data_IF_008115274648
#
_entry.id   IF_008115274648
#
_cell.length_a   1.000
_cell.length_b   1.000
_cell.length_c   1.000
_cell.angle_alpha   90.00
_cell.angle_beta   90.00
_cell.angle_gamma   90.00
#
_symmetry.space_group_name_H-M   'P 1'
#
loop_
_entity.id
_entity.type
_entity.pdbx_description
1 polymer ?
#
# COMPACT_ATOMS: atom_id res chain seq x y z
N UNK A 1 -20.34 10.08 -17.75
CA UNK A 1 -20.18 9.30 -16.76
C UNK A 1 -21.51 9.61 -15.99
N UNK A 2 -21.93 9.25 -15.03
CA UNK A 2 -23.05 9.76 -14.31
C UNK A 2 -22.41 9.89 -13.07
N UNK A 3 -23.12 10.99 -12.13
CA UNK A 3 -22.21 11.23 -11.02
C UNK A 3 -22.09 10.25 -9.87
N UNK A 4 -21.35 9.80 -9.40
CA UNK A 4 -21.03 8.80 -8.47
C UNK A 4 -22.14 9.34 -6.89
N UNK A 5 -22.90 8.36 -6.45
CA UNK A 5 -23.60 8.52 -5.45
C UNK A 5 -23.04 9.08 -4.08
N UNK A 6 -23.15 10.19 -2.81
CA UNK A 6 -22.56 10.33 -1.78
C UNK A 6 -22.38 8.99 -1.08
N UNK A 7 -22.51 7.82 -1.04
CA UNK A 7 -22.10 6.61 -0.57
C UNK A 7 -20.81 6.34 -1.64
N UNK A 8 -20.79 5.88 -2.36
CA UNK A 8 -20.08 5.50 -3.66
C UNK A 8 -18.59 6.77 -3.39
N UNK A 9 -19.06 7.77 -3.20
CA UNK A 9 -17.95 8.63 -3.27
C UNK A 9 -17.30 8.92 -1.79
N UNK A 10 -17.91 8.79 -0.76
CA UNK A 10 -17.18 8.54 0.71
C UNK A 10 -16.71 7.36 0.83
N UNK A 11 -16.65 6.22 -0.08
CA UNK A 11 -16.14 5.60 0.22
C UNK A 11 -14.40 5.16 -0.63
N UNK A 12 -14.04 6.34 -1.25
CA UNK A 12 -13.22 6.54 -1.86
C UNK A 12 -11.80 7.03 -1.27
N UNK A 13 -11.71 6.98 0.53
CA UNK A 13 -11.30 6.92 1.76
C UNK A 13 -9.67 6.98 2.14
N UNK A 14 -8.96 6.27 1.18
CA UNK A 14 -7.32 6.18 1.23
C UNK A 14 -7.21 7.03 0.34
N UNK A 15 -5.98 8.09 0.30
CA UNK A 15 -5.15 8.83 -0.39
C UNK A 15 -3.82 7.85 -0.21
N UNK A 16 -3.39 8.04 -1.35
CA UNK A 16 -2.01 6.95 -1.23
C UNK A 16 -1.36 8.44 -2.65
N UNK A 17 -0.29 8.97 -2.18
CA UNK A 17 0.78 9.65 -2.84
C UNK A 17 1.80 8.62 -3.24
N UNK A 18 2.61 8.94 -4.11
CA UNK A 18 3.70 8.87 -4.80
C UNK A 18 4.38 9.50 -5.26
N UNK A 19 5.65 9.36 -5.61
CA UNK A 19 6.34 10.08 -6.49
C UNK A 19 7.99 9.31 -7.11
N UNK A 20 8.19 9.82 -8.40
CA UNK A 20 9.23 8.68 -9.54
C UNK A 20 8.78 7.37 -8.96
N UNK A 21 7.31 7.11 -8.92
CA UNK A 21 6.68 5.58 -8.40
C UNK A 21 7.07 4.84 -7.02
N UNK A 22 8.03 5.88 -6.34
CA UNK A 22 8.12 5.33 -4.95
C UNK A 22 7.01 5.78 -4.09
N UNK A 23 6.55 5.46 -3.06
CA UNK A 23 5.52 5.16 -2.18
C UNK A 23 6.37 6.69 -1.05
N UNK A 24 4.72 7.57 -0.73
CA UNK A 24 5.22 8.80 0.02
C UNK A 24 4.52 8.95 1.11
N UNK A 25 3.26 8.55 0.99
CA UNK A 25 2.27 8.64 2.02
C UNK A 25 1.03 7.79 1.84
N UNK A 26 0.29 7.43 2.48
CA UNK A 26 -0.95 6.99 2.70
C UNK A 26 -1.60 7.55 3.95
N UNK A 27 -3.09 7.86 3.29
CA UNK A 27 -4.11 8.57 4.62
C UNK A 27 -5.25 8.37 4.91
N UNK A 28 -6.38 8.65 5.71
CA UNK A 28 -7.85 8.19 5.68
C UNK A 28 -7.96 9.23 5.39
N UNK A 29 -8.98 9.72 3.89
CA UNK A 29 -9.40 11.06 4.04
C UNK A 29 -10.63 10.97 4.03
N UNK A 30 -11.69 11.93 3.89
CA UNK A 30 -13.21 11.88 3.55
C UNK A 30 -13.63 12.67 2.24
N UNK A 31 -13.62 12.02 1.20
CA UNK A 31 -14.26 12.49 -0.14
C UNK A 31 -15.93 12.96 0.10
N UNK A 32 -16.55 13.95 -0.27
CA UNK A 32 -17.69 14.36 -0.04
C UNK A 32 -18.21 15.23 -1.33
N UNK A 33 -19.58 15.55 -1.31
CA UNK A 33 -20.04 16.83 -2.11
C UNK A 33 -20.05 18.01 -1.47
N UNK A 34 -19.73 18.94 -1.96
CA UNK A 34 -20.07 20.37 -1.77
C UNK A 34 -21.53 20.67 -1.25
N UNK A 35 -22.11 20.50 -2.26
CA UNK A 35 -23.56 20.57 -2.31
C UNK A 35 -23.77 18.96 -3.33
N UNK A 36 -24.64 17.73 -3.12
CA UNK A 36 -25.44 16.76 -3.34
C UNK A 36 -26.05 16.94 -4.63
N UNK A 37 -27.26 18.38 -4.51
CA UNK A 37 -28.15 18.77 -5.85
C UNK A 37 -27.49 19.46 -6.93
N UNK A 38 -25.81 20.12 -6.44
CA UNK A 38 -25.49 19.84 -7.47
C UNK A 38 -23.79 19.39 -7.83
N UNK A 39 -23.61 18.10 -7.98
CA UNK A 39 -22.27 17.39 -7.58
C UNK A 39 -21.55 17.68 -8.64
N UNK A 40 -21.19 19.00 -9.29
CA UNK A 40 -19.90 19.68 -9.61
C UNK A 40 -18.91 19.57 -8.94
N UNK A 41 -19.29 19.68 -8.09
CA UNK A 41 -17.64 20.07 -6.98
C UNK A 41 -18.12 19.32 -5.41
N UNK A 42 -16.46 18.62 -5.53
CA UNK A 42 -15.96 17.77 -4.40
C UNK A 42 -14.80 18.30 -3.62
N UNK A 43 -14.97 18.13 -2.34
CA UNK A 43 -14.34 18.36 -0.65
C UNK A 43 -13.50 17.05 -0.94
N UNK A 44 -11.97 16.76 -0.28
CA UNK A 44 -11.29 15.69 -0.37
C UNK A 44 -10.83 16.30 1.09
N UNK A 45 -11.91 15.83 1.95
CA UNK A 45 -11.45 16.32 3.66
C UNK A 45 -10.00 15.59 4.08
N UNK A 46 -9.41 16.37 5.15
CA UNK A 46 -7.95 16.03 5.83
C UNK A 46 -7.24 15.48 4.30
N UNK A 47 -7.02 16.13 3.24
CA UNK A 47 -5.99 16.02 2.12
C UNK A 47 -4.93 16.12 2.65
N UNK A 48 -4.22 15.55 2.06
CA UNK A 48 -2.55 15.39 2.84
C UNK A 48 -2.46 15.13 4.56
N UNK A 49 -3.07 14.41 5.28
CA UNK A 49 -3.63 14.54 6.58
C UNK A 49 -3.30 16.48 7.03
N UNK A 50 -3.56 17.28 6.57
CA UNK A 50 -3.20 18.93 6.83
C UNK A 50 -4.71 19.39 7.95
N UNK A 51 -5.44 18.29 8.16
CA UNK A 51 -7.09 18.72 8.99
C UNK A 51 -7.81 19.58 8.04
N UNK A 52 -7.50 20.04 6.50
CA UNK A 52 -7.75 21.08 5.54
C UNK A 52 -8.83 20.44 4.43
N UNK A 53 -9.30 20.74 3.85
CA UNK A 53 -9.71 20.12 2.32
C UNK A 53 -9.36 20.51 1.38
N UNK A 54 -9.11 19.72 0.48
CA UNK A 54 -9.08 19.83 -1.51
C UNK A 54 -10.39 20.67 -1.71
N UNK A 55 -10.60 21.44 -2.73
CA UNK A 55 -11.92 21.39 -3.78
C UNK A 55 -11.53 21.20 -4.90
N UNK A 56 -12.50 20.35 -5.72
CA UNK A 56 -11.82 19.82 -7.10
C UNK A 56 -13.19 20.20 -7.50
N UNK A 57 -13.10 20.69 -9.07
CA UNK A 57 -14.23 20.64 -9.59
C UNK A 57 -14.27 19.48 -10.98
N UNK A 58 -15.44 19.01 -10.80
CA UNK A 58 -15.76 17.64 -11.63
C UNK A 58 -16.35 18.41 -12.87
N UNK A 59 -16.24 17.27 -13.71
CA UNK A 59 -16.47 17.28 -15.18
C UNK A 59 -17.10 15.92 -15.47
N UNK A 60 -18.66 15.55 -14.95
CA UNK A 60 -18.82 14.26 -15.16
C UNK A 60 -18.86 13.61 -16.73
N UNK A 61 -19.05 14.41 -17.83
CA UNK A 61 -19.34 13.91 -19.16
C UNK A 61 -18.19 13.71 -19.83
N UNK A 62 -17.15 14.36 -19.25
CA UNK A 62 -15.41 13.51 -19.75
C UNK A 62 -14.74 12.75 -18.64
N UNK A 63 -15.47 12.84 -17.56
CA UNK A 63 -15.18 12.07 -16.36
C UNK A 63 -13.46 12.72 -15.97
N UNK A 64 -13.29 13.91 -15.86
CA UNK A 64 -12.39 14.92 -15.26
C UNK A 64 -12.89 15.76 -14.03
N UNK A 65 -11.57 16.29 -13.04
CA UNK A 65 -11.55 17.06 -12.27
C UNK A 65 -10.11 18.02 -12.82
N UNK A 66 -10.57 18.80 -12.11
CA UNK A 66 -9.49 20.06 -11.60
C UNK A 66 -9.43 20.92 -10.17
N UNK A 67 -8.28 21.17 -9.48
CA UNK A 67 -8.10 21.90 -8.78
C UNK A 67 -7.43 23.37 -9.24
N UNK A 68 -8.08 24.54 -8.54
CA UNK A 68 -6.67 25.74 -8.30
C UNK A 68 -5.56 25.63 -7.40
N UNK A 69 -4.69 26.32 -7.13
CA UNK A 69 -4.11 25.79 -6.18
C UNK A 69 -4.90 27.18 -5.41
N UNK A 70 -4.58 26.20 -4.10
CA UNK A 70 -5.15 26.20 -2.77
C UNK A 70 -4.44 25.80 -1.61
N UNK A 71 -4.70 26.43 -0.49
CA UNK A 71 -4.03 26.52 0.68
C UNK A 71 -4.36 25.24 1.98
N UNK A 72 -3.08 24.65 1.95
CA UNK A 72 -2.94 23.12 2.39
C UNK A 72 -2.91 23.38 3.93
N UNK A 73 -2.53 24.37 4.48
CA UNK A 73 -2.29 24.58 5.90
C UNK A 73 -1.17 25.54 6.55
N UNK A 74 -0.02 25.76 7.32
CA UNK A 74 0.76 27.23 7.70
C UNK A 74 2.27 25.81 7.42
N UNK A 75 3.11 26.91 7.73
CA UNK A 75 4.58 26.29 7.80
C UNK A 75 4.07 27.53 9.67
N UNK A 76 4.02 26.82 10.90
CA UNK A 76 4.51 26.65 12.39
C UNK A 76 5.66 27.86 11.80
N UNK A 77 6.36 27.42 11.54
CA UNK A 77 8.10 28.26 12.16
C UNK A 77 7.88 29.27 11.44
N UNK A 78 7.36 29.89 10.10
CA UNK A 78 7.36 31.05 9.51
C UNK A 78 6.24 32.16 9.61
N UNK A 79 4.41 30.99 9.43
CA UNK A 79 3.78 31.83 9.23
C UNK A 79 3.39 31.89 7.86
N UNK A 80 3.82 30.99 6.94
CA UNK A 80 3.68 31.32 5.57
C UNK A 80 2.84 30.10 5.14
N UNK A 81 2.08 30.58 4.16
CA UNK A 81 0.75 29.35 3.72
C UNK A 81 1.70 28.52 3.01
N UNK A 82 1.30 27.25 2.97
CA UNK A 82 1.76 26.05 2.35
C UNK A 82 0.31 25.79 1.58
N UNK A 83 0.83 26.06 0.05
CA UNK A 83 -0.34 26.07 -1.29
C UNK A 83 0.27 24.69 -2.12
N UNK A 84 -0.99 23.79 -2.18
CA UNK A 84 -0.85 22.72 -3.34
C UNK A 84 -1.17 23.54 -4.45
N UNK A 85 -0.22 22.92 -5.81
CA UNK A 85 -0.18 24.11 -6.64
C UNK A 85 0.36 22.37 -7.62
N UNK A 86 0.25 23.10 -9.00
CA UNK A 86 0.82 21.96 -10.36
C UNK A 86 2.62 22.50 -10.63
N UNK A 87 3.51 21.49 -10.91
CA UNK A 87 5.12 21.56 -10.84
C UNK A 87 5.19 22.77 -11.68
N UNK A 88 4.46 22.90 -13.01
CA UNK A 88 4.93 24.54 -13.45
C UNK A 88 4.85 25.88 -12.59
N UNK A 89 3.31 25.88 -11.56
CA UNK A 89 3.38 26.90 -11.17
C UNK A 89 4.68 27.27 -10.04
N UNK A 90 4.89 26.40 -9.32
CA UNK A 90 6.00 25.99 -7.90
C UNK A 90 7.32 26.67 -8.62
N UNK A 91 7.37 26.93 -9.90
CA UNK A 91 8.32 27.35 -10.79
C UNK A 91 8.43 28.60 -10.76
N UNK A 92 7.21 29.38 -10.88
CA UNK A 92 7.01 31.00 -10.82
C UNK A 92 7.57 32.00 -9.59
N UNK A 93 7.65 32.79 -10.02
CA UNK A 93 8.33 34.03 -8.55
C UNK A 93 7.61 34.38 -7.64
N UNK A 94 6.36 34.44 -8.47
CA UNK A 94 5.05 35.23 -7.46
C UNK A 94 3.42 33.99 -7.41
N UNK A 95 3.15 34.46 -6.39
CA UNK A 95 1.87 33.70 -6.08
C UNK A 95 0.55 34.71 -7.23
N UNK A 96 0.88 36.27 -7.37
CA UNK A 96 0.08 36.66 -7.84
C UNK A 96 0.57 36.70 -9.81
N UNK A 97 1.10 36.28 -9.93
CA UNK A 97 1.09 35.92 -11.33
C UNK A 97 0.09 35.19 -11.93
N UNK A 98 -0.66 36.29 -12.90
CA UNK A 98 -1.69 35.34 -13.72
C UNK A 98 -1.71 33.72 -14.10
N UNK A 99 -0.25 33.52 -14.64
CA UNK A 99 -0.09 31.91 -14.74
C UNK A 99 -0.35 31.41 -13.31
N UNK A 100 0.26 31.58 -12.34
CA UNK A 100 -0.28 30.86 -11.02
C UNK A 100 -1.74 30.41 -10.85
N UNK A 101 -2.00 31.59 -11.08
CA UNK A 101 -3.12 31.90 -10.64
C UNK A 101 -4.42 31.08 -11.38
N UNK A 102 -3.64 31.15 -12.74
CA UNK A 102 -4.58 29.98 -13.40
C UNK A 102 -3.78 28.55 -14.10
N UNK A 103 -3.03 28.06 -13.27
CA UNK A 103 -2.68 26.61 -12.92
C UNK A 103 -3.64 25.74 -12.53
N UNK A 104 -4.16 24.66 -12.60
CA UNK A 104 -4.79 23.79 -12.75
C UNK A 104 -4.29 22.56 -12.53
N UNK A 105 -4.01 21.87 -11.59
CA UNK A 105 -3.76 20.47 -10.94
C UNK A 105 -5.11 19.61 -12.18
N UNK A 106 -5.01 18.33 -12.62
CA UNK A 106 -5.90 17.94 -13.44
C UNK A 106 -5.79 16.47 -12.85
N UNK A 107 -6.77 15.95 -13.29
CA UNK A 107 -6.75 14.40 -12.96
C UNK A 107 -8.27 13.69 -14.05
N UNK A 108 -8.37 12.61 -13.51
CA UNK A 108 -9.84 11.49 -13.54
C UNK A 108 -10.27 11.09 -12.34
N UNK A 109 -11.80 11.05 -12.85
CA UNK A 109 -12.79 10.42 -11.86
C UNK A 109 -13.25 8.87 -12.72
N UNK A 110 -13.43 8.17 -11.63
CA UNK A 110 -14.25 6.77 -11.71
C UNK A 110 -14.64 6.16 -10.69
N UNK A 111 -15.66 5.42 -10.71
CA UNK A 111 -16.04 4.36 -9.71
C UNK A 111 -15.39 4.26 -8.58
N UNK A 112 -14.23 3.84 -9.10
CA UNK A 112 -13.24 3.13 -7.69
C UNK A 112 -12.13 4.05 -7.51
N UNK A 113 -11.76 4.94 -8.21
CA UNK A 113 -10.57 5.67 -8.17
C UNK A 113 -10.69 7.22 -8.49
N UNK A 114 -10.45 7.89 -7.71
CA UNK A 114 -10.10 9.23 -8.00
C UNK A 114 -8.60 9.31 -8.29
N UNK A 115 -7.90 10.06 -9.37
CA UNK A 115 -6.83 10.35 -10.09
C UNK A 115 -6.23 11.99 -10.13
N UNK A 116 -5.17 12.41 -9.34
CA UNK A 116 -4.64 13.53 -9.35
C UNK A 116 -3.18 13.68 -10.29
N UNK A 117 -3.47 14.36 -11.07
CA UNK A 117 -2.10 14.37 -12.21
C UNK A 117 -0.92 15.30 -11.60
N UNK A 118 0.23 15.05 -11.56
CA UNK A 118 1.00 15.07 -11.00
C UNK A 118 0.64 16.63 -10.31
N UNK A 119 1.16 16.96 -8.45
CA UNK A 119 1.20 18.17 -7.76
C UNK A 119 2.51 18.59 -6.68
N UNK A 120 2.29 19.44 -6.40
CA UNK A 120 3.81 20.16 -5.53
C UNK A 120 3.15 20.44 -4.30
N UNK A 121 3.82 21.06 -3.22
CA UNK A 121 3.34 22.20 -2.38
C UNK A 121 4.51 23.34 -2.05
N UNK A 122 4.16 24.20 -2.36
CA UNK A 122 4.99 25.78 -1.70
C UNK A 122 4.67 26.39 -0.72
N UNK A 123 5.68 26.62 -0.20
CA UNK A 123 5.40 27.80 0.78
C UNK A 123 5.19 28.99 0.09
N UNK A 124 4.38 30.28 0.57
CA UNK A 124 4.55 31.14 0.18
C UNK A 124 3.74 32.28 1.32
N UNK A 125 4.75 33.40 1.71
CA UNK A 125 4.73 33.93 2.61
C UNK A 125 2.99 34.68 2.21
N UNK A 126 2.60 35.24 3.74
CA UNK A 126 0.85 36.32 3.96
C UNK A 126 1.15 37.59 3.16
N UNK A 127 2.49 37.86 2.44
CA UNK A 127 3.07 39.30 1.74
C UNK A 127 2.65 38.67 0.43
N UNK A 128 2.44 37.51 0.16
CA UNK A 128 2.38 37.21 -1.23
C UNK A 128 3.47 37.55 -2.50
N UNK A 129 4.69 37.67 -2.11
CA UNK A 129 5.71 37.66 -2.87
C UNK A 129 6.69 37.26 -3.47
N UNK A 130 6.32 36.12 -2.81
CA UNK A 130 7.45 34.70 -3.41
C UNK A 130 6.68 33.50 -3.09
N UNK A 131 7.22 32.45 -4.25
CA UNK A 131 7.06 30.90 -4.21
C UNK A 131 8.21 30.18 -3.70
N UNK A 132 8.06 29.44 -2.97
CA UNK A 132 9.28 28.64 -2.59
C UNK A 132 8.61 27.02 -2.37
N UNK A 133 9.47 26.35 -3.45
CA UNK A 133 9.40 24.59 -3.49
C UNK A 133 9.48 24.25 -2.21
N UNK A 134 8.98 23.15 -1.62
CA UNK A 134 9.39 22.85 -0.79
C UNK A 134 9.32 20.51 -0.87
N UNK A 135 9.25 20.35 -1.98
CA UNK A 135 9.95 19.14 -2.47
C UNK A 135 10.19 19.12 -3.60
N UNK A 136 11.60 19.12 -4.07
CA UNK A 136 12.06 18.44 -5.23
C UNK A 136 11.29 17.90 -6.37
N UNK A 137 10.89 16.76 -6.14
CA UNK A 137 9.72 15.99 -6.92
C UNK A 137 8.16 16.23 -6.75
N UNK A 138 7.56 16.35 -7.91
CA UNK A 138 6.20 16.04 -7.57
C UNK A 138 5.39 14.97 -6.82
N UNK A 139 4.13 15.19 -6.39
CA UNK A 139 3.57 13.88 -5.77
C UNK A 139 1.96 13.11 -6.96
N UNK A 140 2.21 12.24 -7.41
CA UNK A 140 1.12 11.97 -8.41
C UNK A 140 0.21 11.36 -6.77
N UNK A 141 -1.07 11.61 -6.87
CA UNK A 141 -2.03 10.75 -6.09
C UNK A 141 -3.56 10.19 -6.48
N UNK A 142 -3.76 9.08 -5.84
CA UNK A 142 -4.77 8.36 -5.98
C UNK A 142 -5.40 8.34 -4.50
N UNK A 143 -6.79 8.53 -4.71
CA UNK A 143 -7.92 8.28 -3.67
C UNK A 143 -8.44 7.05 -4.47
N UNK A 144 -8.61 5.76 -3.22
CA UNK A 144 -8.98 4.92 -3.75
C UNK A 144 -9.99 3.86 -2.65
N UNK A 145 -11.05 3.30 -2.62
CA UNK A 145 -11.44 2.28 -1.36
C UNK A 145 -11.02 1.23 -0.85
N UNK A 146 -10.75 0.92 0.64
CA UNK A 146 -10.14 0.46 1.11
C UNK A 146 -10.62 -1.16 0.73
N UNK A 147 -9.90 -2.67 0.84
CA UNK A 147 -10.14 -3.49 -0.40
C UNK A 147 -9.68 -4.66 1.14
N UNK A 148 -9.53 -4.81 2.07
CA UNK A 148 -9.30 -4.92 3.24
C UNK A 148 -9.46 -4.55 4.91
N UNK A 149 -9.50 -5.18 6.14
CA UNK A 149 -9.21 -4.98 7.17
C UNK A 149 -7.65 -5.74 8.34
N UNK A 150 -7.32 -4.55 8.71
CA UNK A 150 -6.32 -4.80 9.18
C UNK A 150 -6.67 -5.27 10.88
N UNK A 151 -6.52 -6.21 11.32
CA UNK A 151 -6.74 -6.63 12.74
C UNK A 151 -5.09 -6.61 13.68
N UNK A 152 -4.99 -6.01 14.74
CA UNK A 152 -3.92 -6.11 15.45
C UNK A 152 -3.69 -5.94 17.23
N UNK A 153 -3.64 -6.74 17.55
CA UNK A 153 -3.41 -6.73 19.24
C UNK A 153 -1.85 -6.58 19.34
N UNK A 154 -1.92 -4.87 20.22
CA UNK A 154 -0.79 -3.63 19.81
C UNK A 154 -0.25 -4.48 20.87
N UNK A 155 1.14 -4.00 21.25
CA UNK A 155 1.87 -4.11 22.62
C UNK A 155 2.22 -2.41 23.01
N UNK A 156 2.87 -2.34 24.08
CA UNK A 156 3.37 -1.30 24.37
C UNK A 156 3.82 -1.56 25.76
N UNK A 157 5.23 -0.63 26.10
CA UNK A 157 6.10 -0.37 27.57
C UNK A 157 4.93 -0.77 28.92
N UNK A 158 5.55 -1.51 29.67
CA UNK A 158 5.04 -1.33 31.13
C UNK A 158 5.36 0.02 31.75
N UNK A 159 5.06 0.10 33.09
CA UNK A 159 5.44 1.25 33.69
C UNK A 159 6.97 1.47 34.06
N UNK A 160 7.58 0.78 33.95
CA UNK A 160 8.94 0.74 34.70
C UNK A 160 10.06 0.62 33.05
N UNK A 161 9.39 0.46 31.65
CA UNK A 161 10.04 0.60 30.65
C UNK A 161 10.68 -0.79 30.70
N UNK A 162 10.24 -2.35 31.29
CA UNK A 162 11.35 -3.50 31.32
C UNK A 162 10.82 -4.30 29.93
N UNK A 163 9.89 -4.43 29.97
CA UNK A 163 8.48 -5.35 29.05
C UNK A 163 7.69 -4.71 28.72
N UNK A 164 7.53 -4.72 27.37
CA UNK A 164 6.21 -4.92 26.44
C UNK A 164 5.00 -5.71 26.70
N UNK A 165 4.03 -5.48 27.47
CA UNK A 165 2.73 -5.73 27.28
C UNK A 165 2.03 -5.71 26.42
N UNK A 166 0.62 -6.51 26.31
CA UNK A 166 -0.34 -6.58 25.83
C UNK A 166 -1.10 -5.00 25.72
N UNK A 167 -1.46 -4.45 25.79
CA UNK A 167 -2.00 -3.19 25.13
C UNK A 167 -3.07 -3.01 24.81
N UNK A 168 -3.59 -2.93 23.27
CA UNK A 168 -5.35 -2.85 22.93
C UNK A 168 -5.66 -3.09 21.76
N UNK A 169 -6.41 -3.88 21.30
CA UNK A 169 -6.82 -4.60 20.14
C UNK A 169 -7.32 -2.92 18.93
N UNK A 170 -6.96 -2.91 17.75
CA UNK A 170 -7.26 -2.32 16.72
C UNK A 170 -7.75 -2.87 15.63
N UNK A 171 -8.86 -2.67 14.96
CA UNK A 171 -9.35 -2.83 13.87
C UNK A 171 -9.49 -1.54 12.26
N UNK A 172 -8.56 -1.63 11.64
CA UNK A 172 -8.89 -0.21 10.19
C UNK A 172 -8.85 -0.85 9.50
N UNK A 173 -9.19 0.12 8.09
CA UNK A 173 -9.35 -0.61 6.77
C UNK A 173 -8.37 -0.11 6.24
N UNK A 174 -7.33 -0.79 5.76
CA UNK A 174 -6.51 -0.84 4.47
C UNK A 174 -6.63 -1.06 3.34
N UNK A 175 -5.52 -0.57 2.41
CA UNK A 175 -6.01 -0.80 0.75
C UNK A 175 -4.64 -1.77 0.39
N UNK A 176 -5.10 -2.45 -0.15
CA UNK A 176 -3.73 -3.88 -0.77
C UNK A 176 -4.45 -3.74 -2.33
N UNK A 177 -2.87 -4.20 -2.86
CA UNK A 177 -2.61 -4.80 -4.18
C UNK A 177 -1.91 -6.00 -4.52
N UNK A 178 -1.96 -6.74 -5.10
CA UNK A 178 -1.35 -8.01 -5.93
C UNK A 178 -0.75 -7.68 -7.42
N UNK A 179 0.40 -7.90 -7.13
CA UNK A 179 0.97 -7.82 -8.60
C UNK A 179 1.54 -9.14 -8.19
N UNK A 180 1.30 -10.50 -9.15
CA UNK A 180 2.02 -11.24 -9.38
C UNK A 180 1.96 -12.10 -8.49
N UNK A 181 3.51 -12.75 -7.45
CA UNK A 181 3.59 -12.64 -6.15
C UNK A 181 3.65 -12.16 -5.32
N UNK A 182 3.08 -10.71 -5.07
CA UNK A 182 4.12 -9.86 -4.26
C UNK A 182 2.33 -9.21 -3.95
N UNK A 183 1.91 -8.97 -2.58
CA UNK A 183 1.13 -8.18 -1.83
C UNK A 183 1.86 -6.63 -1.12
N UNK A 184 1.13 -5.82 -1.91
CA UNK A 184 1.14 -4.44 -1.00
C UNK A 184 0.32 -4.10 0.00
N UNK A 185 0.05 -3.67 1.01
CA UNK A 185 -0.33 -3.84 1.87
C UNK A 185 0.06 -1.88 2.45
N UNK A 186 -1.02 -0.70 2.47
CA UNK A 186 -0.76 0.25 2.57
C UNK A 186 -1.62 0.42 3.65
N UNK A 187 -0.67 1.25 5.07
CA UNK A 187 -0.99 1.69 6.07
C UNK A 187 -1.46 0.80 7.19
N UNK A 188 0.10 -0.19 6.98
CA UNK A 188 0.56 -1.74 8.00
C UNK A 188 -0.40 -1.52 9.76
N UNK A 189 -0.09 0.01 10.01
CA UNK A 189 -0.04 0.06 11.34
C UNK A 189 -1.22 1.46 11.59
N UNK A 190 -2.13 1.46 10.70
CA UNK A 190 -2.95 2.89 10.75
C UNK A 190 -2.13 4.61 10.94
N UNK A 191 -1.09 3.84 10.07
CA UNK A 191 -0.19 5.25 9.80
C UNK A 191 0.42 5.30 8.45
N UNK A 192 1.46 6.38 8.07
CA UNK A 192 1.95 6.03 7.02
C UNK A 192 2.64 4.92 6.70
N UNK A 193 2.30 4.11 5.68
CA UNK A 193 3.88 2.79 5.35
C UNK A 193 2.85 2.09 4.46
N UNK A 194 3.65 1.76 3.14
CA UNK A 194 4.01 0.67 2.23
C UNK A 194 4.64 -0.06 2.43
N UNK A 195 4.25 -2.09 3.02
CA UNK A 195 4.50 -3.00 2.93
C UNK A 195 4.31 -3.97 1.67
N UNK A 196 5.58 -4.34 1.58
CA UNK A 196 6.00 -5.16 0.43
C UNK A 196 5.82 -6.53 0.65
N UNK A 197 5.34 -7.35 0.48
CA UNK A 197 5.24 -8.92 1.05
C UNK A 197 5.34 -9.82 -0.39
N UNK A 198 6.06 -10.75 -0.10
CA UNK A 198 6.11 -11.81 -1.52
C UNK A 198 5.71 -13.05 -0.92
N UNK A 199 5.06 -13.27 -1.60
CA UNK A 199 4.26 -14.68 -1.82
C UNK A 199 5.32 -15.79 -1.64
N UNK A 200 5.71 -17.02 -0.87
CA UNK A 200 6.89 -18.11 -0.77
C UNK A 200 5.69 -19.11 -0.57
N UNK A 201 6.49 -20.75 -1.29
CA UNK A 201 5.28 -21.85 -1.41
C UNK A 201 6.02 -22.70 -1.37
N UNK A 202 6.58 -23.68 -0.33
CA UNK A 202 7.48 -24.10 0.25
C UNK A 202 6.53 -25.44 0.45
N UNK A 203 7.03 -27.14 -0.13
CA UNK A 203 6.14 -28.05 0.14
C UNK A 203 4.21 -27.90 0.30
N UNK A 204 3.90 -27.08 -0.88
CA UNK A 204 2.27 -26.55 -0.61
C UNK A 204 1.92 -25.94 0.38
N UNK A 205 2.76 -25.13 1.11
CA UNK A 205 2.62 -24.18 2.82
C UNK A 205 2.50 -22.89 1.75
N UNK A 206 1.65 -22.10 1.40
CA UNK A 206 1.69 -21.11 0.94
C UNK A 206 2.02 -20.21 2.48
N UNK A 207 3.10 -18.78 2.51
CA UNK A 207 3.43 -17.99 3.27
C UNK A 207 3.69 -16.25 2.78
N UNK A 208 3.91 -15.49 3.30
CA UNK A 208 4.17 -14.05 2.97
C UNK A 208 4.87 -13.63 3.96
N UNK A 209 5.89 -13.09 2.63
CA UNK A 209 7.13 -12.50 4.01
C UNK A 209 7.30 -11.48 3.60
N UNK A 210 7.95 -10.31 4.07
CA UNK A 210 8.36 -9.20 3.40
C UNK A 210 10.34 -8.94 3.72
N UNK A 211 10.79 -8.12 3.06
CA UNK A 211 12.42 -8.29 3.09
C UNK A 211 12.62 -6.86 4.51
N UNK A 212 13.16 -7.31 5.56
CA UNK A 212 13.41 -6.22 6.80
C UNK A 212 14.54 -5.06 6.26
N UNK A 213 15.29 -5.06 4.91
CA UNK A 213 15.75 -3.87 5.28
C UNK A 213 15.00 -3.32 3.85
N UNK A 214 13.46 -3.46 3.63
CA UNK A 214 12.50 -2.91 2.90
C UNK A 214 12.19 -1.22 3.77
N UNK A 215 12.34 -0.45 3.01
CA UNK A 215 11.90 0.91 3.44
C UNK A 215 10.59 1.06 3.49
N UNK A 216 9.53 1.48 4.53
CA UNK A 216 8.16 1.02 4.40
C UNK A 216 7.53 2.47 4.46
N UNK A 217 8.77 3.41 5.17
CA UNK A 217 8.21 4.84 5.08
C UNK A 217 9.46 5.58 5.62
N UNK A 218 9.76 6.80 5.04
CA UNK A 218 10.73 7.69 5.56
C UNK A 218 9.64 9.23 5.77
N UNK A 219 10.06 9.30 6.96
CA UNK A 219 9.51 10.83 7.41
C UNK A 219 11.02 11.86 7.08
N UNK A 220 11.04 13.43 7.29
CA UNK A 220 12.25 14.04 6.99
C UNK A 220 13.29 13.56 7.75
N UNK A 221 13.28 13.18 9.27
CA UNK A 221 14.25 12.37 10.17
C UNK A 221 14.85 10.94 10.17
N UNK A 222 13.50 10.02 9.66
CA UNK A 222 13.63 8.83 10.11
C UNK A 222 13.19 7.63 9.04
N UNK A 223 14.04 6.81 9.00
CA UNK A 223 14.03 5.93 7.77
C UNK A 223 12.89 4.36 8.60
N UNK A 224 12.12 4.10 8.36
CA UNK A 224 10.65 3.01 9.19
C UNK A 224 10.78 1.82 8.28
N UNK A 225 11.17 0.27 9.18
CA UNK A 225 11.39 -0.82 8.39
C UNK A 225 10.50 -1.82 9.57
N UNK A 226 9.36 -2.53 9.17
CA UNK A 226 9.19 -3.74 9.40
C UNK A 226 9.94 -4.98 9.42
N UNK A 227 10.11 -5.49 10.81
CA UNK A 227 10.74 -6.49 11.25
C UNK A 227 9.87 -7.53 12.04
N UNK A 228 9.94 -8.98 12.14
CA UNK A 228 9.56 -9.70 13.38
C UNK A 228 10.34 -9.28 14.52
N UNK A 229 9.59 -9.12 15.47
CA UNK A 229 9.74 -8.58 16.82
C UNK A 229 11.00 -9.58 18.03
N UNK A 230 11.92 -8.81 18.03
CA UNK A 230 13.18 -9.94 18.51
C UNK A 230 12.92 -10.22 19.66
N UNK A 231 12.28 -9.93 20.37
CA UNK A 231 11.86 -10.10 21.90
C UNK A 231 10.66 -9.31 22.62
N UNK A 232 10.79 -9.03 23.59
CA UNK A 232 9.84 -8.25 24.50
C UNK A 232 10.37 -7.64 25.67
N UNK A 233 11.76 -7.73 25.79
CA UNK A 233 12.22 -7.06 27.19
C UNK A 233 13.03 -5.78 25.88
N UNK A 234 12.75 -4.57 27.24
CA UNK A 234 14.20 -3.58 26.81
C UNK A 234 15.23 -4.25 26.25
N UNK A 235 15.98 -4.93 27.17
CA UNK A 235 17.70 -5.74 26.48
C UNK A 235 17.70 -6.05 25.06
N UNK A 236 16.22 -6.99 24.59
CA UNK A 236 15.95 -7.21 23.29
C UNK A 236 15.96 -6.00 22.58
N UNK A 237 15.33 -5.16 22.35
CA UNK A 237 15.17 -4.09 21.71
C UNK A 237 16.35 -2.60 21.67
N UNK A 238 17.19 -2.83 22.83
CA UNK A 238 18.18 -1.77 23.02
C UNK A 238 19.26 -2.38 21.70
N UNK A 239 19.64 -4.02 22.13
CA UNK A 239 20.32 -4.56 21.04
C UNK A 239 20.07 -5.05 19.10
N UNK A 240 18.47 -4.61 19.03
CA UNK A 240 18.14 -4.33 17.85
C UNK A 240 18.70 -3.85 16.69
N UNK A 241 19.57 -4.19 15.90
CA UNK A 241 20.11 -3.62 14.81
C UNK A 241 19.31 -4.09 13.60
N UNK A 242 20.57 -3.55 12.51
CA UNK A 242 20.01 -3.74 11.32
C UNK A 242 20.51 -5.03 10.31
N UNK A 243 21.61 -5.26 11.35
CA UNK A 243 22.29 -6.97 11.39
C UNK A 243 21.75 -8.13 11.56
N UNK A 244 20.49 -8.07 12.30
CA UNK A 244 19.91 -9.09 13.29
C UNK A 244 18.66 -9.05 13.10
N UNK A 245 17.96 -8.01 11.95
CA UNK A 245 16.62 -7.62 12.20
C UNK A 245 16.40 -9.05 10.54
N UNK A 246 15.24 -9.60 11.19
CA UNK A 246 14.48 -10.41 10.23
C UNK A 246 13.03 -10.41 9.40
N UNK A 247 13.12 -10.97 8.85
CA UNK A 247 11.40 -11.06 7.94
C UNK A 247 10.14 -11.34 8.88
N UNK A 248 9.22 -10.50 8.72
CA UNK A 248 7.86 -11.11 9.40
C UNK A 248 7.19 -11.56 7.76
N UNK A 249 7.10 -13.20 8.41
CA UNK A 249 6.44 -13.82 7.92
C UNK A 249 5.53 -14.18 8.36
N UNK A 250 3.85 -14.52 7.24
CA UNK A 250 3.05 -14.63 7.47
C UNK A 250 2.90 -16.36 8.50
N UNK A 251 1.93 -16.66 9.43
CA UNK A 251 1.39 -18.02 9.28
C UNK A 251 1.17 -18.92 7.92
N UNK A 252 1.09 -19.98 7.57
CA UNK A 252 0.33 -20.73 6.62
C UNK A 252 -1.05 -20.47 6.41
N UNK A 253 -0.97 -20.11 4.82
CA UNK A 253 -1.95 -19.54 4.58
C UNK A 253 -3.57 -20.44 4.10
N UNK A 254 -4.19 -20.81 5.26
CA UNK A 254 -4.89 -21.89 5.07
C UNK A 254 -6.54 -21.47 4.51
N UNK A 255 -6.92 -19.88 4.49
CA UNK A 255 -7.86 -19.45 3.58
C UNK A 255 -7.09 -18.30 2.53
N UNK A 256 -7.51 -18.46 1.78
CA UNK A 256 -7.58 -17.26 0.63
C UNK A 256 -7.74 -15.67 1.31
N UNK A 257 -8.67 -15.38 2.25
CA UNK A 257 -9.15 -14.48 2.47
C UNK A 257 -8.65 -13.59 3.76
N UNK A 258 -7.60 -14.52 4.36
CA UNK A 258 -7.13 -14.17 5.58
C UNK A 258 -5.59 -14.51 5.91
N UNK A 259 -4.44 -13.55 5.95
CA UNK A 259 -3.14 -13.79 6.24
C UNK A 259 -3.24 -13.67 7.95
N UNK A 260 -1.93 -14.05 8.51
CA UNK A 260 -2.01 -14.15 10.17
C UNK A 260 -0.18 -13.61 10.24
N UNK A 261 0.19 -12.67 11.15
CA UNK A 261 1.16 -12.53 11.18
C UNK A 261 2.15 -13.08 12.97
N UNK A 262 2.54 -13.18 13.18
CA UNK A 262 3.29 -13.22 14.85
C UNK A 262 3.93 -11.68 15.06
N UNK A 263 4.20 -11.94 16.23
CA UNK A 263 5.26 -10.48 16.76
C UNK A 263 5.84 -9.71 15.47
N UNK A 264 5.84 -8.70 15.26
CA UNK A 264 6.21 -7.81 14.95
C UNK A 264 6.51 -6.21 14.86
N UNK A 265 7.47 -5.37 14.58
CA UNK A 265 7.77 -4.22 14.91
C UNK A 265 8.19 -3.22 14.35
N UNK A 266 7.61 -1.65 14.14
CA UNK A 266 8.27 -0.78 12.99
C UNK A 266 9.18 -0.33 13.87
N UNK A 267 10.61 -0.21 13.19
CA UNK A 267 11.64 0.52 13.72
C UNK A 267 12.51 1.41 12.95
N UNK A 268 13.33 2.05 13.05
CA UNK A 268 14.27 3.09 12.58
C UNK A 268 15.41 2.32 13.44
N UNK A 269 16.91 1.99 12.41
CA UNK A 269 18.01 1.84 13.29
C UNK A 269 18.63 2.75 12.81
N UNK A 270 18.43 4.25 12.86
CA UNK A 270 19.09 5.24 13.32
C UNK A 270 19.60 5.70 14.74
N UNK A 271 20.40 6.45 14.62
CA UNK A 271 21.03 7.21 16.27
C UNK A 271 20.48 7.71 17.05
N UNK A 272 19.34 7.53 16.73
CA UNK A 272 18.21 8.40 17.81
C UNK A 272 17.66 7.72 18.93
N UNK A 273 17.28 8.39 19.93
CA UNK A 273 16.47 7.44 20.95
C UNK A 273 14.91 7.21 20.57
N UNK A 274 14.62 6.43 21.16
CA UNK A 274 13.10 5.70 20.45
C UNK A 274 13.10 5.80 19.09
N UNK A 275 13.72 4.69 18.76
CA UNK A 275 14.25 4.26 17.30
C UNK A 275 12.58 2.45 17.15
N UNK A 276 11.23 3.14 18.14
CA UNK A 276 10.32 2.20 17.84
C UNK A 276 9.26 3.27 17.56
N UNK A 277 8.58 2.80 16.38
CA UNK A 277 7.06 3.27 16.64
C UNK A 277 5.92 2.66 16.63
N UNK A 278 5.94 1.53 16.47
CA UNK A 278 5.20 1.01 16.88
C UNK A 278 5.54 -0.81 16.86
N UNK A 279 4.47 -1.50 17.88
CA UNK A 279 4.50 -3.24 17.79
C UNK A 279 3.34 -3.75 18.23
N UNK A 280 3.31 -5.30 17.62
CA UNK A 280 2.08 -5.51 18.00
C UNK A 280 2.41 -7.62 17.92
N UNK A 281 1.64 -7.73 19.01
CA UNK A 281 1.53 -9.52 19.20
C UNK A 281 1.10 -10.15 18.29
N UNK A 282 0.32 -9.67 17.35
CA UNK A 282 -0.15 -10.11 15.90
C UNK A 282 -0.95 -9.25 15.48
N UNK A 283 -0.74 -9.81 13.85
CA UNK A 283 -1.17 -8.82 13.04
C UNK A 283 -2.43 -9.78 12.06
N UNK A 284 -3.39 -9.57 11.37
CA UNK A 284 -4.62 -10.36 10.71
C UNK A 284 -5.37 -9.18 9.54
N UNK A 285 -5.01 -9.55 8.17
CA UNK A 285 -5.53 -9.19 7.30
C UNK A 285 -6.18 -9.86 6.84
N UNK A 286 -7.34 -9.38 6.78
CA UNK A 286 -8.76 -10.04 6.03
C UNK A 286 -9.53 -9.13 4.97
N UNK A 287 -8.94 -10.03 3.60
CA UNK A 287 -9.32 -9.55 2.10
C UNK A 287 -10.64 -9.29 2.14
N UNK A 288 -11.25 -8.49 1.38
CA UNK A 288 -12.58 -7.92 1.12
C UNK A 288 -13.06 -9.52 0.05
N UNK A 289 -11.87 -9.16 -0.92
CA UNK A 289 -11.79 -10.09 -2.19
C UNK A 289 -10.73 -11.37 -1.93
N UNK A 290 -11.03 -12.47 -2.20
CA UNK A 290 -9.87 -13.73 -1.85
C UNK A 290 -8.12 -13.52 -2.83
N UNK A 291 -7.72 -13.75 -2.24
CA UNK A 291 -6.34 -13.83 -3.04
C UNK A 291 -6.63 -14.87 -3.89
N UNK A 292 -6.29 -14.46 -5.32
CA UNK A 292 -6.17 -15.47 -6.50
C UNK A 292 -4.70 -16.04 -6.09
N UNK A 293 -4.66 -17.18 -5.00
CA UNK A 293 -3.76 -18.24 -4.81
C UNK A 293 -3.84 -18.73 -6.03
N UNK A 294 -2.87 -18.36 -7.02
CA UNK A 294 -2.22 -18.76 -7.89
C UNK A 294 -2.24 -20.61 -7.88
N UNK A 295 -2.82 -21.29 -7.61
CA UNK A 295 -2.46 -22.61 -8.14
C UNK A 295 -1.91 -22.34 -9.77
N UNK A 296 -0.84 -22.52 -9.86
CA UNK A 296 -0.08 -23.26 -11.41
C UNK A 296 -1.68 -24.10 -11.58
N UNK A 297 -1.98 -24.33 -12.10
CA UNK A 297 -2.70 -25.74 -12.50
C UNK A 297 -2.00 -26.90 -12.52
N UNK A 298 -1.61 -26.68 -12.10
CA UNK A 298 -0.06 -28.12 -12.07
C UNK A 298 0.54 -28.28 -10.56
N UNK A 299 -0.21 -29.10 -9.57
CA UNK A 299 -0.12 -28.80 -8.39
C UNK A 299 1.39 -29.82 -8.37
N UNK A 300 1.99 -29.55 -7.52
CA UNK A 300 3.23 -30.59 -6.89
C UNK A 300 2.37 -31.34 -5.70
N UNK A 301 1.48 -32.83 -6.14
CA UNK A 301 1.80 -33.59 -5.32
C UNK A 301 2.93 -34.22 -5.34
N UNK A 302 3.50 -34.23 -4.23
CA UNK A 302 4.47 -34.91 -3.53
C UNK A 302 3.81 -36.70 -3.47
N UNK A 303 4.05 -37.29 -4.87
CA UNK A 303 3.53 -38.59 -5.00
C UNK A 303 5.06 -39.36 -4.68
N UNK A 304 5.56 -40.16 -3.91
CA UNK A 304 6.54 -40.87 -3.61
C UNK A 304 6.57 -42.62 -4.47
N UNK A 305 7.52 -42.68 -4.96
CA UNK A 305 8.06 -43.90 -5.75
C UNK A 305 8.14 -43.60 -7.54
N UNK A 306 8.23 -44.53 -8.20
CA UNK A 306 7.88 -44.60 -10.10
C UNK A 306 6.83 -44.91 -9.89
N UNK A 307 6.09 -43.60 -11.23
CA UNK A 307 4.99 -43.35 -11.88
C UNK A 307 4.59 -45.00 -12.77
N UNK A 308 3.58 -44.94 -12.16
CA UNK A 308 2.84 -46.04 -13.63
C UNK A 308 2.35 -45.58 -14.41
N UNK A 309 2.12 -44.56 -14.85
CA UNK A 309 1.51 -44.04 -15.91
C UNK A 309 1.97 -42.52 -16.11
N UNK A 310 2.60 -42.93 -17.34
CA UNK A 310 2.97 -40.75 -17.84
C UNK A 310 2.19 -40.76 -19.10
N UNK A 311 1.71 -39.42 -19.33
CA UNK A 311 1.00 -39.16 -20.46
C UNK A 311 1.77 -37.93 -20.91
N UNK A 312 1.60 -36.97 -21.77
CA UNK A 312 2.03 -35.99 -22.53
C UNK A 312 0.54 -35.18 -23.36
N UNK A 313 0.68 -34.35 -22.90
CA UNK A 313 -0.71 -33.06 -23.45
C UNK A 313 -0.12 -31.86 -23.97
N UNK A 314 -0.23 -31.16 -25.33
CA UNK A 314 -0.15 -29.94 -25.83
C UNK A 314 -1.44 -29.32 -24.87
N UNK A 315 -0.60 -28.04 -25.01
CA UNK A 315 -1.48 -26.50 -24.88
C UNK A 315 -3.60 -26.94 -25.63
N UNK A 316 -3.32 -27.77 -26.28
CA UNK A 316 -4.97 -28.10 -26.46
C UNK A 316 -5.66 -29.26 -26.56
N UNK A 317 -5.03 -29.66 -25.27
CA UNK A 317 -5.66 -31.04 -24.35
C UNK A 317 -5.54 -32.36 -25.48
N UNK A 318 -4.31 -33.14 -26.38
CA UNK A 318 -4.36 -33.31 -27.43
C UNK A 318 -3.29 -34.64 -26.16
N UNK A 319 -3.60 -36.10 -26.60
CA UNK A 319 -2.85 -36.96 -25.76
C UNK A 319 -1.38 -36.72 -26.99
N UNK A 320 -0.20 -37.42 -26.04
CA UNK A 320 1.25 -37.84 -27.24
C UNK A 320 2.06 -38.49 -26.58
N UNK A 321 2.23 -39.25 -26.74
CA UNK A 321 3.28 -40.40 -26.34
C UNK A 321 4.99 -39.69 -26.32
N UNK A 322 5.22 -38.60 -26.67
CA UNK A 322 6.25 -38.07 -26.25
C UNK A 322 6.02 -36.59 -26.95
N UNK A 323 6.57 -35.00 -25.97
CA UNK A 323 6.79 -33.99 -26.59
C UNK A 323 7.46 -34.20 -27.05
N UNK A 324 6.75 -33.10 -28.60
CA UNK A 324 7.55 -32.47 -29.61
C UNK A 324 8.09 -30.98 -29.15
N UNK A 325 8.53 -30.08 -30.53
CA UNK A 325 8.76 -29.10 -30.13
C UNK A 325 7.59 -28.10 -29.61
N UNK A 326 7.96 -27.32 -28.25
CA UNK A 326 6.88 -26.18 -27.74
C UNK A 326 6.09 -26.82 -26.68
N UNK A 327 5.44 -26.16 -25.95
CA UNK A 327 4.82 -26.60 -24.60
C UNK A 327 4.15 -27.55 -24.60
N UNK A 328 4.30 -28.97 -23.44
CA UNK A 328 3.51 -29.71 -22.88
C UNK A 328 3.83 -29.85 -21.64
N UNK A 329 2.34 -30.25 -21.43
CA UNK A 329 2.28 -30.93 -19.46
C UNK A 329 2.37 -32.38 -19.56
N UNK A 330 3.28 -32.82 -19.04
CA UNK A 330 3.31 -33.84 -18.39
C UNK A 330 2.66 -34.34 -17.63
N UNK A 331 1.82 -35.66 -17.09
CA UNK A 331 1.25 -36.21 -16.44
C UNK A 331 1.11 -37.49 -15.89
N UNK A 332 2.14 -37.47 -15.13
CA UNK A 332 2.56 -38.69 -14.16
C UNK A 332 1.18 -39.63 -13.09
N UNK A 333 1.01 -40.62 -13.00
CA UNK A 333 -0.02 -41.43 -12.43
C UNK A 333 1.06 -41.72 -11.72
N UNK A 334 0.45 -42.32 -10.22
CA UNK A 334 1.33 -43.10 -9.39
C UNK A 334 0.21 -44.52 -8.98
N UNK A 335 0.76 -45.15 -8.29
CA UNK A 335 -0.09 -46.98 -7.98
C UNK A 335 -1.04 -46.34 -7.06
N UNK A 336 -0.48 -45.34 -6.37
CA UNK A 336 -1.80 -44.75 -5.31
C UNK A 336 -2.92 -43.88 -5.42
N UNK A 337 -2.71 -44.22 -7.04
CA UNK A 337 -3.65 -42.97 -7.75
C UNK A 337 -3.47 -41.89 -7.60
N UNK A 338 -2.76 -40.82 -7.11
CA UNK A 338 -2.06 -39.56 -7.59
C UNK A 338 -1.52 -39.50 -8.21
N UNK A 339 -1.59 -38.07 -8.68
CA UNK A 339 -1.32 -37.33 -10.14
C UNK A 339 -0.68 -35.95 -9.77
N UNK A 340 0.24 -36.32 -10.47
CA UNK A 340 1.52 -35.21 -10.52
C UNK A 340 1.67 -34.45 -12.09
N UNK A 341 1.82 -33.11 -12.21
CA UNK A 341 1.91 -32.48 -13.60
C UNK A 341 2.96 -31.73 -13.40
N UNK A 342 3.61 -32.00 -14.65
CA UNK A 342 4.89 -31.00 -14.79
C UNK A 342 4.77 -30.60 -16.14
N UNK A 343 5.44 -28.67 -16.83
CA UNK A 343 5.83 -28.46 -17.43
C UNK A 343 6.77 -28.65 -18.75
N UNK A 344 6.45 -29.08 -19.65
CA UNK A 344 7.92 -29.66 -20.67
C UNK A 344 7.82 -28.58 -21.52
N UNK A 345 8.99 -28.14 -22.17
CA UNK A 345 9.00 -27.16 -23.09
C UNK A 345 10.49 -27.91 -23.83
N UNK A 346 10.40 -28.56 -25.02
CA UNK A 346 11.54 -28.61 -25.99
C UNK A 346 11.73 -27.44 -27.42
#
# INVERSE_FOLDING_TARGET
MEPLSAEQLARLSIQINTSDNAFKSNMTVGPEYTDESNPTTIKIQNFNNSGLAISLFVDWENATLSAAPQTLGYDDDYANMLMVVTPEASELSSPMDQAFQNARITGTISNDEIRLNPWTIVSVPTSFTSVTKLYDKPFDTKFISPNATMSQERLDWDNDWENLVSSYSQDFRVYTEVDGTTLTVYGWDDMESCVKLTRKVDNGTFTYENNPSDLIYADKKRDWYLCALPGTTWDDLENFKSENATSLVSNPITDSKVITFNQWIIVNFGESYNNERSFGSSAKLTLDTPLQLGTSGIGETIASGAPVKVAYFNLNGIETAEPAAGIFVKVSTYADGSVKTEKVAL
#
